data_IF_787432885460
#
_entry.id   IF_787432885460
#
_cell.length_a   1.000
_cell.length_b   1.000
_cell.length_c   1.000
_cell.angle_alpha   90.00
_cell.angle_beta   90.00
_cell.angle_gamma   90.00
#
_symmetry.space_group_name_H-M   'P 1'
#
loop_
_entity.id
_entity.type
_entity.pdbx_description
1 polymer ?
#
# COMPACT_ATOMS: atom_id res chain seq x y z
N UNK A 1 -9.39 9.86 2.22
CA UNK A 1 -8.58 8.62 2.50
C UNK A 1 -7.38 8.14 1.25
N UNK A 2 -8.84 8.16 0.48
CA UNK A 2 -7.99 7.52 -1.00
C UNK A 2 -7.00 8.47 -1.68
N UNK A 3 -6.75 9.50 -1.14
CA UNK A 3 -5.91 10.63 -1.27
C UNK A 3 -4.63 9.99 -0.80
N UNK A 4 -4.33 10.17 0.79
CA UNK A 4 -3.73 9.19 1.57
C UNK A 4 -2.98 7.80 1.21
N UNK A 5 -3.30 6.91 0.80
CA UNK A 5 -3.40 5.48 0.33
C UNK A 5 -2.88 5.87 -0.91
N UNK A 6 -3.11 6.66 -1.84
CA UNK A 6 -3.02 7.25 -3.56
C UNK A 6 -0.94 8.01 -3.21
N UNK A 7 -0.86 8.53 -2.11
CA UNK A 7 0.49 9.10 -2.03
C UNK A 7 1.40 8.12 -1.11
N UNK A 8 1.20 7.09 -0.24
CA UNK A 8 1.90 6.19 0.60
C UNK A 8 3.11 5.50 -0.23
N UNK A 9 3.74 5.80 0.23
CA UNK A 9 5.29 5.23 -0.04
C UNK A 9 5.93 4.64 1.56
N UNK A 10 7.07 3.63 1.30
CA UNK A 10 7.86 2.94 2.14
C UNK A 10 8.50 4.34 2.27
N UNK A 11 9.40 4.66 2.03
CA UNK A 11 10.59 5.89 1.95
C UNK A 11 11.46 4.93 2.88
N UNK A 12 11.73 5.84 4.09
CA UNK A 12 12.82 5.11 4.63
C UNK A 12 12.11 4.12 5.64
N UNK A 13 10.94 3.98 6.15
CA UNK A 13 10.34 3.29 7.10
C UNK A 13 10.34 1.80 6.64
N UNK A 14 10.91 0.84 7.65
CA UNK A 14 10.94 -0.83 7.88
C UNK A 14 9.17 -1.14 6.63
N UNK A 15 9.56 -2.32 6.09
CA UNK A 15 8.55 -2.82 5.11
C UNK A 15 7.07 -2.89 6.34
N UNK A 16 7.94 -3.73 7.60
CA UNK A 16 6.09 -3.57 8.71
C UNK A 16 5.77 -2.16 8.68
N UNK A 17 6.34 -1.21 9.40
CA UNK A 17 5.96 -0.25 9.35
C UNK A 17 4.53 0.16 8.30
N UNK A 18 5.38 -0.09 7.00
CA UNK A 18 4.56 0.41 5.84
C UNK A 18 3.57 -0.43 5.46
N UNK A 19 3.58 -1.57 5.65
CA UNK A 19 2.39 -2.35 5.61
C UNK A 19 1.32 -2.26 6.52
N UNK A 20 1.75 -2.12 8.20
CA UNK A 20 0.53 -1.40 9.27
C UNK A 20 -0.49 -0.39 8.24
N UNK A 21 0.55 0.46 8.10
CA UNK A 21 0.26 1.99 8.12
C UNK A 21 -0.44 1.62 6.42
N UNK A 22 -0.15 1.04 5.22
CA UNK A 22 -1.45 0.36 4.47
C UNK A 22 -2.34 -0.32 4.74
N UNK A 23 -2.55 -1.05 5.54
CA UNK A 23 -3.61 -1.81 6.24
C UNK A 23 -4.47 -0.85 6.55
N UNK A 24 -3.95 -0.13 7.67
CA UNK A 24 -4.78 1.00 8.19
C UNK A 24 -5.49 1.59 7.19
N UNK A 25 -5.18 2.18 6.69
CA UNK A 25 -5.37 3.15 5.13
C UNK A 25 -6.72 2.19 3.99
N UNK A 26 -6.26 0.98 3.36
CA UNK A 26 -6.94 0.45 3.03
C UNK A 26 -8.55 0.34 4.30
N UNK A 27 -8.60 -0.50 4.96
CA UNK A 27 -9.68 -0.62 6.07
C UNK A 27 -10.57 0.60 6.12
N UNK A 28 -10.24 1.85 6.34
CA UNK A 28 -10.79 2.81 6.49
C UNK A 28 -10.73 2.88 4.90
N UNK A 29 -10.41 2.88 3.84
CA UNK A 29 -11.12 3.34 2.96
C UNK A 29 -12.34 2.19 2.10
N UNK A 30 -12.16 1.00 2.72
CA UNK A 30 -13.31 0.21 2.31
C UNK A 30 -14.75 0.58 2.86
N UNK A 31 -14.80 1.07 4.17
CA UNK A 31 -15.69 1.75 5.08
C UNK A 31 -16.23 2.56 4.70
N UNK A 32 -16.08 3.46 3.71
CA UNK A 32 -16.13 5.45 2.67
C UNK A 32 -16.37 4.83 1.85
N UNK A 33 -15.99 3.62 0.74
CA UNK A 33 -16.29 4.31 -0.88
C UNK A 33 -16.11 3.30 -1.50
N UNK A 34 -16.02 1.87 -1.00
CA UNK A 34 -15.85 0.72 -1.38
C UNK A 34 -14.86 -0.10 -1.34
N UNK A 35 -14.57 -1.45 -1.70
CA UNK A 35 -13.39 -2.16 -1.86
C UNK A 35 -12.67 -2.19 -3.15
N UNK A 36 -11.21 -1.71 -2.81
CA UNK A 36 -10.15 -2.23 -3.85
C UNK A 36 -10.31 -3.56 -4.24
N UNK A 37 -10.38 -4.06 -5.26
CA UNK A 37 -10.72 -5.44 -5.80
C UNK A 37 -9.00 -5.98 -5.47
N UNK A 38 -8.74 -7.30 -5.16
CA UNK A 38 -7.78 -7.60 -4.29
C UNK A 38 -6.34 -7.57 -5.30
N UNK A 39 -5.97 -7.35 -6.52
CA UNK A 39 -5.41 -7.14 -7.54
C UNK A 39 -5.08 -6.22 -7.51
N UNK A 40 -6.08 -4.37 -7.40
CA UNK A 40 -5.08 -3.46 -7.37
C UNK A 40 -4.91 -2.74 -6.29
N UNK A 41 -5.35 -3.60 -5.18
CA UNK A 41 -4.74 -3.84 -3.80
C UNK A 41 -3.44 -3.86 -3.77
N UNK A 42 -2.96 -5.43 -4.29
CA UNK A 42 -1.15 -6.01 -4.00
C UNK A 42 -0.76 -4.79 -5.33
N UNK A 43 -0.90 -4.53 -6.07
CA UNK A 43 -0.26 -3.59 -7.53
C UNK A 43 -0.03 -2.48 -6.17
N UNK A 44 -1.11 -1.82 -5.72
CA UNK A 44 -0.76 -0.82 -4.89
C UNK A 44 0.08 -0.60 -4.19
N UNK A 45 -0.10 -1.80 -3.15
CA UNK A 45 0.84 -2.28 -2.05
C UNK A 45 2.60 -2.15 -2.56
N UNK A 46 2.34 -3.24 -3.85
CA UNK A 46 3.76 -3.26 -4.53
C UNK A 46 4.61 -1.59 -5.57
N UNK A 47 3.83 -0.73 -5.49
CA UNK A 47 4.08 0.09 -6.19
C UNK A 47 4.96 1.15 -5.33
N UNK A 48 3.75 0.93 -3.68
CA UNK A 48 4.79 2.03 -2.53
C UNK A 48 5.47 1.42 -1.64
N UNK A 49 6.35 0.08 -2.25
CA UNK A 49 7.53 -0.52 -1.75
C UNK A 49 8.39 0.27 -2.02
N UNK A 50 9.76 0.21 -1.47
CA UNK A 50 10.96 0.94 -1.61
C UNK A 50 11.41 0.22 -3.36
N UNK A 51 12.02 0.55 -4.12
CA UNK A 51 12.77 0.03 -5.06
C UNK A 51 13.38 -1.41 -5.21
N UNK A 52 14.32 -0.98 -4.53
CA UNK A 52 15.20 -2.62 -4.50
C UNK A 52 14.32 -3.36 -3.87
N UNK A 53 13.25 -3.74 -2.55
CA UNK A 53 12.39 -4.57 -2.38
C UNK A 53 11.01 -4.77 -3.69
N UNK A 54 10.93 -3.72 -3.89
CA UNK A 54 9.71 -3.73 -5.05
C UNK A 54 10.34 -4.76 -6.62
N UNK A 55 11.57 -5.08 -5.98
CA UNK A 55 12.06 -5.48 -7.66
C UNK A 55 12.01 -6.66 -6.72
N UNK A 56 12.49 -6.85 -5.73
CA UNK A 56 12.62 -8.62 -5.13
C UNK A 56 11.37 -9.40 -5.24
N UNK A 57 10.32 -8.59 -5.51
CA UNK A 57 8.72 -8.93 -5.38
C UNK A 57 8.30 -9.25 -6.47
N UNK A 58 8.89 -8.77 -7.20
CA UNK A 58 8.39 -8.80 -8.84
C UNK A 58 8.75 -9.55 -9.55
N UNK A 59 9.41 -10.11 -9.33
CA UNK A 59 10.31 -11.55 -9.72
C UNK A 59 9.77 -13.16 -9.26
#
# INVERSE_FOLDING_TARGET
MGRELGELKQGTSTVAEYTQRFNELIRYSLDVSGALDGKAKMNKYRYGLRGDIAHAVSL
#
